data_IF_526378621513
#
_entry.id   IF_526378621513
#
_cell.length_a   1.000
_cell.length_b   1.000
_cell.length_c   1.000
_cell.angle_alpha   90.00
_cell.angle_beta   90.00
_cell.angle_gamma   90.00
#
_symmetry.space_group_name_H-M   'P 1'
#
loop_
_entity.id
_entity.type
_entity.pdbx_description
1 polymer ?
#
# COMPACT_ATOMS: atom_id res chain seq x y z
N UNK A 1 8.99 -7.64 17.24
CA UNK A 1 9.88 -7.92 16.38
C UNK A 1 9.37 -9.30 16.48
N UNK A 2 9.16 -10.50 16.05
CA UNK A 2 8.77 -11.84 15.63
C UNK A 2 10.06 -12.15 14.94
N UNK A 3 11.03 -13.17 15.74
CA UNK A 3 12.10 -14.08 15.05
C UNK A 3 12.03 -15.25 15.05
N UNK A 4 12.89 -16.27 14.18
CA UNK A 4 12.77 -17.74 14.24
C UNK A 4 14.07 -18.01 15.34
N UNK A 5 13.97 -18.95 15.31
CA UNK A 5 15.38 -19.34 16.67
C UNK A 5 16.42 -19.50 15.89
N UNK A 6 16.68 -19.39 15.14
CA UNK A 6 17.54 -19.48 13.81
C UNK A 6 18.85 -18.04 14.19
N UNK A 7 17.70 -16.55 15.01
CA UNK A 7 18.47 -15.98 15.67
C UNK A 7 19.44 -16.44 16.45
N UNK A 8 19.89 -17.27 17.40
CA UNK A 8 20.32 -18.06 18.37
C UNK A 8 21.62 -18.54 17.83
N UNK A 9 21.52 -18.85 16.04
CA UNK A 9 22.66 -19.55 15.57
C UNK A 9 23.56 -18.25 15.41
N UNK A 10 23.85 -17.27 15.28
CA UNK A 10 24.63 -16.12 15.44
C UNK A 10 25.00 -15.11 16.79
N UNK A 11 26.18 -15.18 16.96
CA UNK A 11 26.84 -15.13 18.01
C UNK A 11 26.77 -13.50 17.53
N UNK A 12 26.38 -12.84 19.23
CA UNK A 12 26.28 -11.23 19.19
C UNK A 12 24.96 -10.74 18.51
N UNK A 13 24.58 -11.64 18.54
CA UNK A 13 23.07 -10.99 17.87
C UNK A 13 21.96 -9.70 17.97
N UNK A 14 21.57 -9.49 17.92
CA UNK A 14 20.63 -8.21 18.00
C UNK A 14 19.57 -8.24 19.71
N UNK A 15 19.45 -9.21 19.62
CA UNK A 15 19.00 -9.12 21.24
C UNK A 15 20.31 -9.47 22.27
N UNK A 16 21.53 -10.42 22.30
CA UNK A 16 22.75 -10.19 22.98
C UNK A 16 23.13 -8.57 22.95
N UNK A 17 23.38 -8.01 22.06
CA UNK A 17 24.11 -6.67 22.17
C UNK A 17 23.06 -5.43 22.16
N UNK A 18 23.35 -4.94 23.45
CA UNK A 18 22.63 -3.80 23.43
C UNK A 18 22.85 -2.87 21.89
N UNK A 19 21.69 -2.18 21.83
CA UNK A 19 22.08 -0.95 20.99
C UNK A 19 21.93 -1.41 19.92
N UNK A 20 21.88 -2.73 19.32
CA UNK A 20 22.16 -3.19 17.95
C UNK A 20 20.45 -2.99 17.06
N UNK A 21 19.48 -2.97 17.42
CA UNK A 21 18.22 -2.30 17.98
C UNK A 21 17.35 -1.37 18.97
N UNK A 22 17.27 -0.24 18.23
CA UNK A 22 16.83 0.99 19.32
C UNK A 22 16.27 1.85 18.55
N UNK A 23 15.01 2.16 19.08
CA UNK A 23 14.26 3.46 18.71
C UNK A 23 13.63 3.84 20.04
N UNK A 24 13.63 5.73 19.83
CA UNK A 24 13.02 6.39 20.74
C UNK A 24 11.84 5.96 21.40
N UNK A 25 11.22 5.07 20.45
CA UNK A 25 9.59 4.89 20.82
C UNK A 25 9.45 3.34 21.10
N UNK A 26 10.66 2.94 20.95
CA UNK A 26 10.65 1.07 21.08
C UNK A 26 10.08 0.75 22.32
N UNK A 27 9.22 -0.56 22.73
CA UNK A 27 8.96 -1.34 23.81
C UNK A 27 7.74 -0.11 24.46
N UNK A 28 7.27 0.47 24.13
CA UNK A 28 6.54 1.41 24.20
C UNK A 28 4.81 0.86 24.52
N UNK A 29 4.56 1.04 25.77
CA UNK A 29 2.96 -0.21 26.53
C UNK A 29 2.02 0.17 25.91
N UNK A 30 1.57 1.47 25.38
CA UNK A 30 0.90 1.90 24.97
C UNK A 30 0.21 1.18 23.25
N UNK A 31 1.66 1.20 22.54
CA UNK A 31 1.42 0.28 21.46
C UNK A 31 1.90 -1.09 21.31
N UNK A 32 2.05 -1.88 22.02
CA UNK A 32 1.73 -3.06 22.40
C UNK A 32 0.07 -3.29 22.75
N UNK A 33 -0.47 -2.35 23.91
CA UNK A 33 -1.50 -2.56 24.19
C UNK A 33 -2.52 -2.26 22.64
N UNK A 34 -2.01 -1.31 21.73
CA UNK A 34 -2.70 -0.80 20.44
C UNK A 34 -2.58 -1.92 19.39
N UNK A 35 -1.58 -2.82 19.65
CA UNK A 35 -1.29 -3.97 18.79
C UNK A 35 -2.22 -5.31 18.91
N UNK A 36 -1.92 -5.58 20.45
CA UNK A 36 -2.81 -6.42 20.88
C UNK A 36 -4.31 -6.54 20.55
N UNK A 37 -4.92 -4.79 20.94
CA UNK A 37 -6.13 -4.42 19.48
C UNK A 37 -6.10 -4.58 18.33
N UNK A 38 -5.34 -4.38 17.60
CA UNK A 38 -5.49 -4.03 15.72
C UNK A 38 -5.28 -6.05 15.79
N UNK A 39 -4.65 -6.39 16.57
CA UNK A 39 -4.26 -8.19 15.71
C UNK A 39 -6.16 -8.82 16.23
N UNK A 40 -6.32 -8.21 17.70
CA UNK A 40 -8.01 -8.93 17.82
C UNK A 40 -9.00 -8.32 16.93
N UNK A 41 -8.70 -7.52 16.42
CA UNK A 41 -10.10 -6.47 15.25
C UNK A 41 -9.77 -7.35 13.77
N UNK A 42 -8.33 -7.80 13.55
CA UNK A 42 -7.97 -8.39 12.21
C UNK A 42 -8.55 -9.75 12.47
N UNK A 43 -8.27 -10.40 12.96
CA UNK A 43 -9.26 -12.06 13.63
C UNK A 43 -10.23 -11.63 13.74
N UNK A 44 -10.99 -11.17 14.16
CA UNK A 44 -12.43 -10.69 14.87
C UNK A 44 -13.27 -10.48 13.06
N UNK A 45 -12.89 -9.10 12.58
CA UNK A 45 -12.93 -9.01 11.34
C UNK A 45 -13.29 -9.40 10.23
N UNK A 46 -12.07 -10.88 10.33
CA UNK A 46 -11.91 -11.29 9.00
C UNK A 46 -10.72 -10.66 7.76
N UNK A 47 -10.05 -9.65 8.28
CA UNK A 47 -9.43 -8.42 7.27
C UNK A 47 -8.91 -8.98 6.25
N UNK A 48 -7.33 -9.84 6.30
CA UNK A 48 -6.86 -11.10 5.87
C UNK A 48 -7.72 -11.58 4.94
N UNK A 49 -9.03 -12.29 5.05
CA UNK A 49 -9.49 -12.54 3.51
C UNK A 49 -10.18 -11.54 2.80
N UNK A 50 -10.74 -10.55 3.68
CA UNK A 50 -11.32 -9.35 3.05
C UNK A 50 -10.53 -8.62 1.59
N UNK A 51 -8.96 -8.65 2.51
CA UNK A 51 -8.20 -7.68 2.06
C UNK A 51 -7.47 -8.34 0.81
N UNK A 52 -7.75 -9.44 0.68
CA UNK A 52 -7.51 -10.40 -0.28
C UNK A 52 -8.93 -10.21 -1.54
N UNK A 53 -10.22 -10.34 -1.14
CA UNK A 53 -11.26 -10.03 -1.99
C UNK A 53 -10.95 -8.45 -2.97
N UNK A 54 -11.01 -7.89 -1.26
CA UNK A 54 -11.00 -6.19 -2.13
C UNK A 54 -9.79 -6.24 -3.02
N UNK A 55 -8.89 -6.32 -2.08
CA UNK A 55 -7.45 -6.37 -3.68
C UNK A 55 -7.47 -7.22 -4.80
N UNK A 56 -8.27 -8.16 -4.83
CA UNK A 56 -8.55 -8.44 -6.50
C UNK A 56 -9.31 -7.43 -6.97
N UNK A 57 -10.45 -6.98 -6.46
CA UNK A 57 -11.41 -5.84 -7.19
C UNK A 57 -10.42 -4.92 -7.08
N UNK A 58 -9.54 -4.23 -6.54
CA UNK A 58 -8.93 -3.20 -6.84
C UNK A 58 -7.78 -3.39 -8.06
N UNK A 59 -7.49 -4.59 -7.73
CA UNK A 59 -6.18 -5.16 -9.44
C UNK A 59 -7.55 -5.39 -10.58
N UNK A 60 -8.07 -5.42 -10.74
CA UNK A 60 -9.48 -5.95 -11.82
C UNK A 60 -9.64 -4.48 -11.99
N UNK A 61 -10.05 -3.39 -11.68
CA UNK A 61 -10.27 -1.90 -11.78
C UNK A 61 -9.05 -1.55 -12.34
N UNK A 62 -7.76 -1.89 -11.87
CA UNK A 62 -6.34 -1.40 -12.12
C UNK A 62 -5.96 -1.81 -13.75
N UNK A 63 -6.03 -3.30 -14.36
CA UNK A 63 -6.24 -3.82 -15.45
C UNK A 63 -7.23 -3.23 -16.29
N UNK A 64 -8.37 -2.28 -15.69
CA UNK A 64 -9.16 -1.73 -16.39
C UNK A 64 -8.45 -0.42 -16.89
N UNK A 65 -8.04 0.26 -15.94
CA UNK A 65 -7.41 1.55 -16.25
C UNK A 65 -6.51 1.52 -16.93
N UNK A 66 -5.49 0.51 -17.45
CA UNK A 66 -4.78 0.19 -18.18
C UNK A 66 -4.95 -0.18 -19.38
N UNK A 67 -6.13 -0.89 -19.57
CA UNK A 67 -6.83 -1.31 -20.78
C UNK A 67 -7.50 0.16 -21.35
N UNK A 68 -7.90 0.99 -20.72
CA UNK A 68 -8.44 2.38 -21.21
C UNK A 68 -7.76 3.71 -21.38
N UNK A 69 -6.04 3.59 -20.60
CA UNK A 69 -5.34 4.33 -20.72
C UNK A 69 -4.21 3.63 -21.27
N UNK A 70 -3.87 3.01 -22.32
CA UNK A 70 -2.79 2.67 -22.71
C UNK A 70 -1.45 3.23 -22.86
N UNK A 71 -1.43 4.03 -22.93
CA UNK A 71 -0.47 5.15 -23.49
C UNK A 71 0.34 6.03 -21.93
N UNK A 72 -0.25 5.63 -21.25
CA UNK A 72 -0.48 6.74 -19.85
C UNK A 72 -0.20 5.07 -18.82
N UNK A 73 -0.91 4.25 -18.23
CA UNK A 73 -1.13 2.86 -17.59
C UNK A 73 -0.42 1.96 -18.10
N UNK A 74 0.40 1.21 -17.11
CA UNK A 74 1.64 0.00 -17.88
C UNK A 74 1.46 -0.72 -16.71
N UNK A 75 2.38 -2.06 -16.73
CA UNK A 75 2.50 -2.81 -15.31
C UNK A 75 1.34 -3.09 -14.61
N UNK A 76 0.30 -2.94 -14.53
CA UNK A 76 -0.62 -3.20 -13.28
C UNK A 76 -0.19 -4.53 -12.85
N UNK A 77 -0.01 -4.53 -11.64
CA UNK A 77 -0.01 -5.41 -10.82
C UNK A 77 -0.25 -5.67 -8.96
N UNK A 78 -0.21 -6.38 -8.28
CA UNK A 78 -0.44 -6.77 -6.52
C UNK A 78 -0.57 -7.71 -6.46
N UNK A 79 -0.67 -7.55 -5.14
CA UNK A 79 -1.35 -8.80 -4.54
C UNK A 79 -1.58 -8.11 -3.26
N UNK A 80 -3.18 -8.96 -2.72
CA UNK A 80 -4.46 -8.51 -1.83
C UNK A 80 -4.54 -6.53 -2.20
N UNK A 81 -4.34 -5.85 -1.15
CA UNK A 81 -4.37 -4.12 -1.27
C UNK A 81 -3.39 -3.89 -1.73
N UNK A 82 -2.01 -4.23 -1.70
CA UNK A 82 -0.85 -3.56 -2.08
C UNK A 82 -0.56 -4.02 -3.50
N UNK A 83 -1.05 -2.56 -4.46
CA UNK A 83 -1.33 -2.77 -5.94
C UNK A 83 -0.41 -1.82 -6.51
N UNK A 84 0.21 -1.63 -7.83
CA UNK A 84 0.71 -0.58 -8.47
C UNK A 84 0.75 -0.92 -9.64
N UNK A 85 0.99 0.19 -10.76
CA UNK A 85 1.45 0.69 -12.15
C UNK A 85 1.78 1.52 -12.16
N UNK A 86 2.52 1.63 -13.45
CA UNK A 86 3.71 2.51 -13.89
C UNK A 86 3.46 3.32 -15.02
N UNK A 87 3.58 4.68 -14.75
CA UNK A 87 3.93 5.90 -16.00
C UNK A 87 4.99 5.67 -17.04
N UNK A 88 4.77 6.30 -18.09
CA UNK A 88 5.73 6.86 -18.81
C UNK A 88 7.30 7.52 -18.77
N UNK A 89 6.78 7.52 -17.44
CA UNK A 89 8.29 8.81 -17.21
C UNK A 89 7.54 8.73 -15.50
N UNK A 90 8.87 9.14 -14.74
CA UNK A 90 9.06 10.07 -13.37
C UNK A 90 8.02 11.07 -13.62
N UNK A 91 8.07 11.98 -14.51
CA UNK A 91 7.43 13.60 -14.54
C UNK A 91 6.10 13.42 -14.95
N UNK A 92 5.49 12.32 -15.62
CA UNK A 92 4.14 11.89 -15.96
C UNK A 92 3.69 11.26 -14.64
N UNK A 93 4.39 10.60 -13.72
CA UNK A 93 3.81 10.07 -12.19
C UNK A 93 3.44 11.39 -11.42
N UNK A 94 4.33 12.21 -11.49
CA UNK A 94 4.29 13.61 -10.52
C UNK A 94 3.69 14.70 -11.09
N UNK A 95 3.23 14.58 -11.82
CA UNK A 95 2.20 15.30 -12.95
C UNK A 95 0.61 14.34 -12.40
N UNK A 96 0.94 13.66 -12.45
CA UNK A 96 -0.36 12.44 -12.40
C UNK A 96 -1.53 12.84 -10.73
N UNK A 97 0.26 12.85 -9.58
CA UNK A 97 -0.09 12.81 -8.26
C UNK A 97 -0.23 13.97 -7.79
N UNK A 98 -0.03 14.98 -8.31
CA UNK A 98 -0.27 16.61 -8.05
C UNK A 98 -2.06 16.62 -8.63
N UNK A 99 -2.29 16.05 -10.08
CA UNK A 99 -3.79 16.16 -10.65
C UNK A 99 -4.77 15.10 -9.38
N UNK A 100 -4.03 14.24 -8.68
CA UNK A 100 -5.02 13.10 -8.19
C UNK A 100 -5.29 13.92 -6.61
N UNK A 101 -3.84 14.84 -6.35
CA UNK A 101 -4.77 15.42 -4.99
C UNK A 101 -5.62 16.81 -5.16
N UNK A 102 -5.88 17.42 -6.42
CA UNK A 102 -6.91 18.25 -6.97
C UNK A 102 -8.12 17.70 -7.38
N UNK A 103 -8.38 16.29 -7.43
CA UNK A 103 -9.19 15.25 -7.52
C UNK A 103 -9.75 14.71 -5.80
N UNK A 104 -9.08 15.31 -4.54
CA UNK A 104 -9.09 14.59 -3.30
C UNK A 104 -8.52 13.25 -3.38
N UNK A 105 -7.24 12.89 -4.18
CA UNK A 105 -7.10 11.58 -3.45
C UNK A 105 -5.58 11.65 -2.98
N UNK A 106 -5.02 11.23 -2.47
CA UNK A 106 -3.49 11.22 -1.91
C UNK A 106 -2.78 9.92 -2.47
N UNK A 107 -2.21 9.39 -3.03
CA UNK A 107 -0.95 8.36 -3.63
C UNK A 107 0.29 8.87 -3.22
N UNK A 108 1.05 7.99 -3.72
CA UNK A 108 2.66 7.94 -3.24
C UNK A 108 3.23 7.28 -4.32
N UNK A 109 4.31 7.85 -4.84
CA UNK A 109 4.97 7.72 -6.25
C UNK A 109 5.87 6.56 -5.10
N UNK A 110 6.43 5.36 -6.28
CA UNK A 110 7.33 4.30 -6.39
C UNK A 110 8.42 4.25 -6.79
N UNK A 111 9.23 3.85 -6.43
CA UNK A 111 10.86 3.86 -7.46
C UNK A 111 10.83 4.82 -8.37
N UNK A 112 11.30 4.51 -10.04
CA UNK A 112 11.33 5.65 -10.79
C UNK A 112 9.72 6.24 -11.69
N UNK A 113 9.03 5.31 -12.02
CA UNK A 113 7.74 6.11 -12.70
C UNK A 113 6.33 5.24 -12.27
N UNK A 114 6.22 4.17 -11.36
CA UNK A 114 5.53 3.37 -10.55
C UNK A 114 4.58 4.86 -9.51
N UNK A 115 3.27 4.61 -9.42
CA UNK A 115 2.11 4.99 -8.32
C UNK A 115 1.52 3.71 -7.42
N UNK A 116 1.94 3.49 -5.88
CA UNK A 116 1.01 2.28 -5.39
C UNK A 116 0.23 2.73 -4.64
N UNK A 117 -0.33 1.42 -4.66
CA UNK A 117 -1.67 1.84 -3.78
C UNK A 117 -1.68 1.05 -2.10
N UNK A 118 -1.93 1.29 -1.40
CA UNK A 118 -1.84 0.67 0.15
C UNK A 118 -2.62 0.95 0.78
N UNK A 119 -3.85 1.07 0.62
CA UNK A 119 -4.96 1.67 1.17
C UNK A 119 -5.40 0.83 2.51
N UNK A 120 -6.09 0.94 4.29
CA UNK A 120 -6.58 0.79 5.53
C UNK A 120 -6.61 -0.90 4.56
N UNK A 121 -6.46 -1.74 5.77
CA UNK A 121 -7.12 -3.48 5.61
C UNK A 121 -8.77 -3.32 5.43
N UNK A 122 -9.32 -2.65 5.59
CA UNK A 122 -11.03 -2.61 5.62
C UNK A 122 -11.73 -1.35 4.48
N UNK A 123 -10.59 -1.14 3.63
CA UNK A 123 -11.55 -0.31 2.88
C UNK A 123 -12.94 -1.10 1.51
N UNK A 124 -13.67 -0.21 1.24
CA UNK A 124 -14.57 -1.11 0.90
C UNK A 124 -14.48 -1.16 -0.64
N UNK A 125 -15.43 -1.56 -1.41
CA UNK A 125 -15.32 -1.50 -2.85
C UNK A 125 -15.88 -0.04 -3.20
N UNK A 126 -16.64 0.91 -2.45
CA UNK A 126 -17.18 2.14 -2.58
C UNK A 126 -16.23 3.23 -2.70
N UNK A 127 -15.07 2.60 -1.69
CA UNK A 127 -13.91 3.60 -1.38
C UNK A 127 -13.42 3.86 -2.76
N UNK A 128 -12.66 2.46 -3.28
CA UNK A 128 -11.90 2.44 -3.90
C UNK A 128 -12.73 2.52 -5.62
N UNK A 129 -14.24 2.35 -5.80
CA UNK A 129 -14.56 3.14 -6.81
C UNK A 129 -14.44 4.74 -7.12
N UNK A 130 -14.85 5.47 -5.94
CA UNK A 130 -14.18 6.72 -5.38
C UNK A 130 -12.88 6.66 -5.85
N UNK A 131 -11.79 5.96 -5.93
CA UNK A 131 -10.78 6.63 -5.96
C UNK A 131 -10.10 6.62 -7.49
N UNK A 132 -10.56 5.41 -7.98
CA UNK A 132 -10.34 5.00 -9.32
C UNK A 132 -11.64 6.09 -9.99
N UNK A 133 -12.68 6.67 -10.29
CA UNK A 133 -13.00 7.56 -10.46
C UNK A 133 -12.25 9.12 -11.00
N UNK A 134 -11.33 9.10 -9.52
CA UNK A 134 -10.56 10.75 -9.29
C UNK A 134 -9.15 10.00 -10.02
N UNK A 135 -9.14 8.80 -10.07
CA UNK A 135 -7.51 8.42 -11.28
C UNK A 135 -8.19 8.69 -13.09
N UNK A 136 -9.62 8.52 -13.15
CA UNK A 136 -9.90 8.90 -15.02
C UNK A 136 -9.91 10.03 -14.79
N UNK A 137 -10.52 11.07 -14.01
CA UNK A 137 -10.58 12.39 -14.45
C UNK A 137 -8.83 13.19 -14.48
N UNK A 138 -8.31 12.27 -13.23
CA UNK A 138 -7.12 13.06 -13.56
C UNK A 138 -5.84 12.39 -14.63
N UNK A 139 -6.18 11.15 -15.46
CA UNK A 139 -5.52 10.95 -16.47
C UNK A 139 -6.20 11.65 -17.58
N UNK A 140 -7.49 11.97 -17.52
CA UNK A 140 -7.91 12.54 -19.08
C UNK A 140 -7.24 13.83 -18.86
N UNK A 141 -6.81 14.85 -17.65
CA UNK A 141 -6.53 15.44 -17.56
C UNK A 141 -4.72 15.59 -18.55
N UNK A 142 -4.46 14.31 -17.84
CA UNK A 142 -3.05 14.62 -18.11
C UNK A 142 -2.43 14.11 -19.68
N UNK A 143 -3.19 13.49 -20.47
CA UNK A 143 -3.05 13.05 -21.61
C UNK A 143 -3.30 13.88 -22.91
#
# INVERSE_FOLDING_TARGET
IAVSNRVEEVENHVFEESSRINSTWGGNLVDMVRLTIYLELIEKENLVEKAEKTGDYLLNCLYTLQKQYPNLVSNARGRGLYCAFDLPSGDKRDKLGALLLEEGSILLGSGHQSIRFRPHLNVTTEDIDFGIDCFKKALDKLG
#
